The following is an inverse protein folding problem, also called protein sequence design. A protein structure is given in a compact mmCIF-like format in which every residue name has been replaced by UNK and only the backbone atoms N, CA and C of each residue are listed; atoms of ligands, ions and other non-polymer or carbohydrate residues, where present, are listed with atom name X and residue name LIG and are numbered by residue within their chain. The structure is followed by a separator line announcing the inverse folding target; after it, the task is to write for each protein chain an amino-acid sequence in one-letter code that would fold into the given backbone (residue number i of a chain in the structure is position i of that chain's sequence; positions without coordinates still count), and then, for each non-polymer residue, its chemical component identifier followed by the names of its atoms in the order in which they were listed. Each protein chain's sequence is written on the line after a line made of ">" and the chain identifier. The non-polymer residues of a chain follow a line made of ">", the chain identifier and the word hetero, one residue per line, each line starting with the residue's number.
data_IF_155987125744
#
_entry.id   IF_155987125744
#
_cell.length_a   1.000
_cell.length_b   1.000
_cell.length_c   1.000
_cell.angle_alpha   90.00
_cell.angle_beta   90.00
_cell.angle_gamma   90.00
#
_symmetry.space_group_name_H-M   'P 1'
#
loop_
_entity.id
_entity.type
_entity.pdbx_description
1 polymer ?
#
# COMPACT_ATOMS: atom_id res chain seq x y z
N UNK A 1 10.17 9.67 2.13
CA UNK A 1 10.35 8.53 1.28
C UNK A 1 9.96 6.65 1.33
N UNK A 2 10.21 6.94 3.34
CA UNK A 2 9.96 5.62 4.03
C UNK A 2 8.37 5.23 3.76
N UNK A 3 7.20 5.90 4.08
CA UNK A 3 6.06 5.96 4.23
C UNK A 3 5.18 5.18 2.70
N UNK A 4 6.20 5.88 1.77
CA UNK A 4 5.54 5.60 -0.01
C UNK A 4 5.90 4.52 -0.13
N UNK A 5 7.05 3.56 0.51
CA UNK A 5 7.64 2.42 0.22
C UNK A 5 6.90 1.66 1.01
N UNK A 6 7.07 1.58 2.14
CA UNK A 6 6.46 0.83 2.63
C UNK A 6 4.83 0.55 2.63
N UNK A 7 4.54 1.75 2.34
CA UNK A 7 2.78 2.17 1.53
C UNK A 7 2.18 1.19 0.15
N UNK A 8 3.55 1.28 -0.89
CA UNK A 8 3.40 0.70 -2.01
C UNK A 8 3.42 -1.13 -1.45
N UNK A 9 4.67 -1.41 -0.39
CA UNK A 9 4.66 -2.99 -0.63
C UNK A 9 3.76 -3.63 0.18
N UNK A 10 2.87 -3.09 1.10
CA UNK A 10 1.39 -3.22 2.18
C UNK A 10 0.70 -3.24 1.11
N UNK A 11 0.57 -2.18 0.15
CA UNK A 11 -1.01 -2.44 -0.86
C UNK A 11 -0.83 -3.71 -2.03
N UNK A 12 0.68 -3.88 -2.24
CA UNK A 12 1.18 -5.13 -3.06
C UNK A 12 0.94 -6.64 -2.42
N UNK A 13 0.48 -6.41 -1.20
CA UNK A 13 0.18 -7.83 -0.50
C UNK A 13 1.43 -8.22 0.43
N UNK A 14 2.27 -7.81 0.41
CA UNK A 14 3.63 -8.33 1.26
C UNK A 14 3.39 -8.22 2.61
N UNK A 15 3.86 -9.32 3.24
CA UNK A 15 3.33 -9.42 4.62
C UNK A 15 4.57 -8.07 5.15
N UNK A 16 4.36 -6.96 6.27
CA UNK A 16 4.96 -6.55 6.70
C UNK A 16 5.78 -7.53 7.86
N UNK A 17 5.34 -8.63 8.84
CA UNK A 17 5.76 -9.31 9.54
C UNK A 17 6.48 -10.41 9.17
N UNK A 18 6.63 -10.15 7.28
CA UNK A 18 7.67 -11.12 6.96
C UNK A 18 7.21 -12.35 6.48
N UNK A 19 7.89 -13.34 5.96
CA UNK A 19 7.35 -15.23 5.41
C UNK A 19 6.36 -15.26 4.55
N UNK A 20 5.53 -13.98 3.92
CA UNK A 20 4.89 -13.65 2.85
C UNK A 20 4.49 -12.81 2.30
N UNK A 21 4.56 -13.04 1.02
CA UNK A 21 4.30 -11.70 -0.39
C UNK A 21 5.78 -11.70 -0.97
N UNK A 22 5.66 -11.20 -2.11
CA UNK A 22 6.90 -11.46 -3.29
C UNK A 22 6.93 -9.86 -4.17
N UNK A 23 8.02 -10.07 -4.95
CA UNK A 23 8.87 -9.14 -5.46
C UNK A 23 7.85 -8.47 -6.60
N UNK A 24 6.86 -9.16 -7.37
CA UNK A 24 5.95 -9.04 -8.12
C UNK A 24 4.60 -7.86 -7.37
N UNK A 25 4.41 -8.37 -6.32
CA UNK A 25 3.08 -8.03 -5.55
C UNK A 25 3.61 -6.62 -5.02
N UNK A 26 4.61 -6.28 -4.66
CA UNK A 26 5.11 -4.86 -4.21
C UNK A 26 5.21 -3.91 -5.76
N UNK A 27 6.14 -4.67 -6.73
CA UNK A 27 5.78 -3.69 -8.02
C UNK A 27 4.82 -3.36 -8.11
N UNK A 28 3.81 -3.75 -8.10
CA UNK A 28 2.36 -3.80 -8.88
C UNK A 28 1.96 -2.47 -7.94
N UNK A 29 1.97 -2.68 -6.30
CA UNK A 29 1.57 -1.59 -5.45
C UNK A 29 2.60 -0.10 -5.36
N UNK A 30 3.66 -0.46 -6.46
CA UNK A 30 4.40 0.52 -6.41
C UNK A 30 4.22 1.45 -7.44
N UNK A 31 3.69 0.63 -8.58
CA UNK A 31 3.36 1.19 -9.72
C UNK A 31 1.83 1.89 -9.05
N UNK A 32 0.78 1.74 -8.73
CA UNK A 32 -0.09 2.07 -7.83
C UNK A 32 -0.25 3.51 -7.65
N UNK A 33 0.89 3.42 -6.01
CA UNK A 33 1.23 4.90 -5.69
C UNK A 33 1.58 5.84 -6.43
N UNK A 34 2.55 5.41 -7.34
CA UNK A 34 3.14 6.39 -8.85
C UNK A 34 1.54 6.87 -9.60
N UNK A 35 1.07 6.08 -9.43
CA UNK A 35 0.11 6.43 -10.76
C UNK A 35 -0.93 7.44 -9.76
N UNK A 36 -1.23 6.80 -8.69
CA UNK A 36 -2.04 7.97 -7.62
C UNK A 36 -1.14 9.07 -7.48
N UNK A 37 0.11 8.89 -7.14
CA UNK A 37 0.87 10.44 -7.17
C UNK A 37 0.59 11.12 -8.74
N UNK A 38 0.78 10.58 -9.81
CA UNK A 38 0.95 11.51 -10.74
C UNK A 38 -0.44 11.98 -11.27
N UNK A 39 -1.68 11.25 -10.99
CA UNK A 39 -2.95 11.77 -11.14
C UNK A 39 -3.18 12.95 -9.91
N UNK A 40 -3.04 12.89 -8.78
CA UNK A 40 -3.10 13.74 -7.85
C UNK A 40 -2.63 15.09 -8.08
N UNK A 41 -1.20 14.78 -8.54
CA UNK A 41 -0.27 16.38 -8.48
C UNK A 41 -0.51 16.66 -10.11
N UNK A 42 -1.23 16.13 -11.25
CA UNK A 42 -2.02 16.80 -12.45
C UNK A 42 -2.67 17.49 -12.22
N UNK A 43 -3.71 17.21 -11.21
CA UNK A 43 -5.03 17.62 -10.34
C UNK A 43 -4.50 19.19 -9.48
N UNK A 44 -3.48 19.62 -9.94
CA UNK A 44 -2.79 20.57 -8.72
C UNK A 44 -3.28 20.50 -7.52
N UNK A 45 -3.29 19.32 -6.66
CA UNK A 45 -3.69 18.81 -5.76
C UNK A 45 -2.39 19.29 -4.70
N UNK A 46 -2.69 20.27 -3.41
CA UNK A 46 -1.79 20.09 -2.24
C UNK A 46 -0.92 19.20 -1.81
N UNK A 47 0.00 19.20 -1.73
CA UNK A 47 1.57 18.55 -1.31
C UNK A 47 0.87 17.69 0.25
N UNK A 48 0.11 18.57 0.72
CA UNK A 48 -0.62 18.20 2.66
C UNK A 48 -1.53 17.22 2.14
N UNK A 49 -2.51 17.21 1.06
CA UNK A 49 -3.50 16.29 0.68
C UNK A 49 -2.79 14.73 0.31
N UNK A 50 -1.65 14.60 -0.38
CA UNK A 50 -1.52 14.00 -1.26
C UNK A 50 -0.43 12.81 0.12
N UNK A 51 0.24 13.87 0.81
CA UNK A 51 0.58 13.24 2.73
C UNK A 51 -0.67 12.12 3.31
N UNK A 52 -1.40 13.30 3.60
CA UNK A 52 -2.62 12.34 3.96
C UNK A 52 -3.45 11.19 3.44
N UNK A 53 -3.09 11.35 1.72
CA UNK A 53 -3.97 10.51 1.15
C UNK A 53 -2.83 9.17 1.58
N UNK A 54 -1.40 9.43 1.39
CA UNK A 54 -0.30 8.04 1.01
C UNK A 54 -1.05 7.54 2.92
N UNK A 55 -1.07 8.16 3.55
CA UNK A 55 -0.87 7.77 5.31
C UNK A 55 -2.53 6.79 5.29
N UNK A 56 -3.42 7.38 4.45
CA UNK A 56 -5.10 6.75 4.67
C UNK A 56 -5.14 5.38 3.33
N UNK A 57 -4.27 5.17 2.54
CA UNK A 57 -3.90 4.54 1.48
C UNK A 57 -3.13 3.42 2.52
N UNK A 58 -2.30 3.15 3.17
CA UNK A 58 -1.18 2.90 3.92
C UNK A 58 -2.15 2.09 5.30
N UNK A 59 -3.24 3.01 5.58
CA UNK A 59 -3.67 2.35 6.62
C UNK A 59 -4.83 1.29 6.11
N UNK A 60 -5.56 1.61 4.64
CA UNK A 60 -6.40 0.62 4.53
C UNK A 60 -5.69 -0.56 3.43
N UNK A 61 -4.55 -0.59 3.26
CA UNK A 61 -3.75 -1.87 2.82
C UNK A 61 -3.74 -2.38 4.06
N UNK A 62 -3.36 -2.02 4.95
CA UNK A 62 -2.89 -2.93 6.25
C UNK A 62 -3.45 -3.60 6.59
N UNK A 63 -5.09 -2.96 6.96
CA UNK A 63 -5.95 -3.34 7.35
C UNK A 63 -6.92 -4.55 6.22
N UNK A 64 -6.87 -4.42 5.06
CA UNK A 64 -6.95 -5.49 4.16
C UNK A 64 -5.94 -6.59 4.22
N UNK A 65 -4.91 -6.24 4.24
CA UNK A 65 -3.83 -6.92 4.62
C UNK A 65 -3.99 -8.14 5.90
N UNK A 66 -4.31 -7.24 7.31
CA UNK A 66 -4.62 -7.57 8.22
C UNK A 66 -5.78 -8.91 8.05
N UNK A 67 -6.52 -8.23 7.49
CA UNK A 67 -8.03 -9.16 6.94
C UNK A 67 -7.93 -10.91 6.42
N UNK A 68 -7.27 -9.91 5.45
CA UNK A 68 -6.51 -11.74 4.81
C UNK A 68 -5.59 -12.28 5.53
N UNK A 69 -4.91 -12.21 6.34
CA UNK A 69 -4.15 -12.68 7.45
C UNK A 69 -4.66 -13.57 7.71
N UNK A 70 -6.40 -12.83 8.51
CA UNK A 70 -7.41 -13.92 9.54
C UNK A 70 -7.95 -14.84 8.80
N UNK A 71 -8.31 -14.22 7.52
CA UNK A 71 -9.66 -15.36 6.58
C UNK A 71 -8.12 -16.21 6.45
N UNK A 72 -6.70 -16.12 5.70
CA UNK A 72 -6.22 -17.52 5.71
C UNK A 72 -5.61 -18.61 6.50
N UNK A 73 -5.54 -18.10 7.91
CA UNK A 73 -5.38 -18.58 9.20
C UNK A 73 -6.68 -19.73 9.60
N UNK A 74 -7.83 -19.11 9.19
CA UNK A 74 -8.98 -20.19 9.57
C UNK A 74 -9.35 -21.39 8.15
N UNK A 75 -7.99 -21.43 7.69
CA UNK A 75 -8.41 -23.05 6.44
C UNK A 75 -7.56 -23.91 6.70
N UNK A 76 -6.84 -23.95 7.77
CA UNK A 76 -5.80 -24.58 8.06
C UNK A 76 -5.82 -25.22 9.62
#
# INVERSE_FOLDING_TARGET
>A
YTLIAIAAVALGGVSLAGGRGGVAGAAIGAIDIFLLQSVLTTFNVSTFVLQIAYGAILVLAVMLTALQERLATRGR
#
